data_IF_720949303711
#
_entry.id   IF_720949303711
#
_cell.length_a   1.000
_cell.length_b   1.000
_cell.length_c   1.000
_cell.angle_alpha   90.00
_cell.angle_beta   90.00
_cell.angle_gamma   90.00
#
_symmetry.space_group_name_H-M   'P 1'
#
loop_
_entity.id
_entity.type
_entity.pdbx_description
1 polymer ?
#
# COMPACT_ATOMS: atom_id res chain seq x y z
N UNK A 1 39.79 -41.99 33.20
CA UNK A 1 40.07 -40.34 33.25
C UNK A 1 41.07 -40.96 31.98
N UNK A 2 42.53 -41.75 32.24
CA UNK A 2 43.43 -41.72 31.13
C UNK A 2 43.05 -42.05 29.94
N UNK A 3 41.91 -43.32 29.90
CA UNK A 3 41.85 -44.09 28.64
C UNK A 3 40.47 -43.08 27.83
N UNK A 4 39.85 -42.34 28.57
CA UNK A 4 39.03 -40.91 27.75
C UNK A 4 39.71 -40.08 27.09
N UNK A 5 40.89 -40.06 27.84
CA UNK A 5 41.72 -38.64 27.32
C UNK A 5 42.54 -38.86 25.71
N UNK A 6 43.31 -40.55 26.16
CA UNK A 6 43.86 -41.03 24.87
C UNK A 6 42.57 -41.70 24.35
N UNK A 7 41.94 -42.12 24.13
CA UNK A 7 41.08 -43.00 23.31
C UNK A 7 40.09 -41.66 22.23
N UNK A 8 39.75 -40.93 23.03
CA UNK A 8 38.95 -39.59 22.39
C UNK A 8 39.16 -38.36 21.81
N UNK A 9 39.42 -38.18 23.17
CA UNK A 9 40.21 -36.68 23.29
C UNK A 9 41.26 -35.99 22.52
N UNK A 10 42.23 -36.68 22.67
CA UNK A 10 43.51 -36.90 21.86
C UNK A 10 43.22 -37.06 20.24
N UNK A 11 42.39 -38.28 20.05
CA UNK A 11 42.64 -38.71 18.61
C UNK A 11 41.73 -37.65 17.72
N UNK A 12 40.87 -36.65 18.63
CA UNK A 12 39.50 -35.87 17.98
C UNK A 12 40.36 -34.41 18.03
N UNK A 13 41.09 -34.21 18.72
CA UNK A 13 41.80 -32.71 18.63
C UNK A 13 43.09 -33.04 17.61
N UNK A 14 43.90 -34.07 17.63
CA UNK A 14 44.46 -34.47 16.12
C UNK A 14 43.91 -34.32 14.63
N UNK A 15 42.24 -34.59 14.89
CA UNK A 15 41.47 -34.81 13.39
C UNK A 15 40.77 -33.60 13.29
N UNK A 16 40.44 -33.03 14.02
CA UNK A 16 39.88 -31.74 13.55
C UNK A 16 40.58 -30.36 14.26
N UNK A 17 41.25 -30.74 15.32
CA UNK A 17 41.40 -29.07 15.77
C UNK A 17 41.27 -28.85 17.29
N UNK A 18 39.91 -29.58 17.66
CA UNK A 18 39.43 -28.56 18.57
C UNK A 18 38.90 -30.55 19.28
N UNK A 19 38.81 -30.25 20.27
CA UNK A 19 37.52 -31.70 21.35
C UNK A 19 36.35 -30.58 21.96
N UNK A 20 35.24 -31.01 21.06
CA UNK A 20 33.67 -30.34 21.87
C UNK A 20 33.22 -32.01 22.32
N UNK A 21 32.98 -31.59 23.88
CA UNK A 21 32.05 -33.04 24.36
C UNK A 21 30.10 -32.63 23.65
N UNK A 22 30.72 -34.49 23.70
CA UNK A 22 29.17 -34.34 23.12
C UNK A 22 27.87 -34.34 24.16
N UNK A 23 27.31 -33.33 23.30
CA UNK A 23 26.15 -32.80 23.96
C UNK A 23 24.96 -34.14 24.41
N UNK A 24 24.29 -33.77 25.56
CA UNK A 24 23.39 -34.69 26.09
C UNK A 24 22.19 -34.34 25.19
N UNK A 25 21.11 -35.38 25.62
CA UNK A 25 20.18 -35.33 24.85
C UNK A 25 19.05 -34.10 25.24
N UNK A 26 19.62 -34.29 26.09
CA UNK A 26 18.66 -32.51 27.38
C UNK A 26 19.22 -31.62 26.92
N UNK A 27 20.23 -31.29 26.52
CA UNK A 27 20.61 -30.50 26.43
C UNK A 27 20.80 -29.58 24.61
N UNK A 28 20.61 -31.06 23.58
CA UNK A 28 19.97 -31.33 22.22
C UNK A 28 18.81 -30.01 22.17
N UNK A 29 17.96 -31.31 22.97
CA UNK A 29 16.59 -30.58 22.97
C UNK A 29 16.29 -29.57 23.08
N UNK A 30 16.94 -28.48 24.38
CA UNK A 30 17.09 -27.88 24.88
C UNK A 30 17.48 -26.43 23.90
N UNK A 31 18.31 -26.99 23.15
CA UNK A 31 19.15 -26.14 21.82
C UNK A 31 18.03 -25.93 20.56
N UNK A 32 17.39 -27.35 20.57
CA UNK A 32 16.02 -27.12 19.68
C UNK A 32 15.36 -26.59 20.14
N UNK A 33 14.73 -26.36 21.21
CA UNK A 33 13.60 -25.19 21.85
C UNK A 33 13.87 -24.11 21.54
N UNK A 34 15.20 -23.40 22.07
CA UNK A 34 15.63 -22.06 21.65
C UNK A 34 15.38 -21.55 20.16
N UNK A 35 16.01 -22.27 19.10
CA UNK A 35 15.96 -22.26 18.13
C UNK A 35 14.81 -22.25 17.65
N UNK A 36 13.59 -22.99 17.99
CA UNK A 36 11.98 -22.98 17.45
C UNK A 36 11.34 -21.62 17.85
N UNK A 37 11.91 -21.04 19.33
CA UNK A 37 11.25 -19.65 19.80
C UNK A 37 12.26 -19.06 18.99
N UNK A 38 13.29 -18.74 18.58
CA UNK A 38 13.78 -17.48 17.95
C UNK A 38 13.46 -17.74 16.03
N UNK A 39 13.27 -18.74 15.55
CA UNK A 39 12.54 -18.70 14.42
C UNK A 39 11.28 -18.24 14.47
N UNK A 40 10.56 -18.49 15.70
CA UNK A 40 8.89 -17.75 15.54
C UNK A 40 9.00 -16.39 15.64
N UNK A 41 10.04 -16.13 17.01
CA UNK A 41 9.81 -14.44 16.47
C UNK A 41 10.71 -13.97 15.41
N UNK A 42 11.44 -14.43 14.69
CA UNK A 42 11.88 -13.70 13.12
C UNK A 42 10.73 -13.83 12.20
N UNK A 43 9.94 -15.07 12.46
CA UNK A 43 8.55 -15.33 11.30
C UNK A 43 7.42 -13.85 11.76
N UNK A 44 7.55 -14.02 13.13
CA UNK A 44 6.33 -12.58 13.17
C UNK A 44 7.16 -11.60 13.12
N UNK A 45 8.23 -10.99 13.35
CA UNK A 45 8.95 -10.13 12.56
C UNK A 45 8.72 -9.76 10.80
N UNK A 46 9.45 -10.56 10.20
CA UNK A 46 9.21 -11.01 8.81
C UNK A 46 7.42 -10.71 8.38
N UNK A 47 6.51 -11.41 8.80
CA UNK A 47 5.26 -10.96 8.88
C UNK A 47 4.56 -9.10 9.30
N UNK A 48 5.40 -9.44 10.03
CA UNK A 48 4.99 -7.14 10.45
C UNK A 48 5.28 -6.10 9.42
N UNK A 49 6.84 -7.02 9.00
CA UNK A 49 7.40 -6.25 8.01
C UNK A 49 6.53 -6.22 6.66
N UNK A 50 6.27 -7.28 6.71
CA UNK A 50 5.54 -7.81 4.99
C UNK A 50 4.34 -7.06 5.23
N UNK A 51 3.36 -7.01 6.07
CA UNK A 51 2.49 -6.66 6.62
C UNK A 51 2.13 -4.78 5.62
N UNK A 52 3.39 -4.43 6.89
CA UNK A 52 3.64 -2.84 6.41
C UNK A 52 4.45 -2.24 5.26
N UNK A 53 4.75 -3.45 4.25
CA UNK A 53 4.91 -3.21 3.26
C UNK A 53 4.02 -3.03 2.03
N UNK A 54 3.04 -3.95 2.27
CA UNK A 54 1.88 -4.07 1.86
C UNK A 54 0.97 -3.24 2.05
N UNK A 55 0.88 -1.96 3.23
CA UNK A 55 0.31 -1.11 2.99
C UNK A 55 0.72 -0.07 2.40
N UNK A 56 2.20 -0.01 2.54
CA UNK A 56 2.81 1.09 1.95
C UNK A 56 2.76 1.14 0.55
N UNK A 57 2.81 0.28 -0.19
CA UNK A 57 2.55 -0.01 -1.75
C UNK A 57 1.91 0.98 -2.27
N UNK A 58 2.35 1.97 -3.76
CA UNK A 58 1.32 1.86 -4.53
C UNK A 58 0.18 1.45 -4.92
N UNK A 59 -1.07 2.27 -4.70
CA UNK A 59 -2.35 2.05 -5.38
C UNK A 59 -2.15 0.72 -6.91
N UNK A 60 -2.93 -0.64 -6.37
CA UNK A 60 -2.77 -1.73 -7.45
C UNK A 60 -4.03 -1.07 -8.55
N UNK A 61 -4.37 -2.15 -9.60
CA UNK A 61 -5.26 -1.27 -10.63
C UNK A 61 -6.86 -1.59 -10.02
N UNK A 62 -6.74 -2.38 -8.74
CA UNK A 62 -8.11 -2.17 -8.32
C UNK A 62 -8.41 -1.04 -7.58
N UNK A 63 -7.78 -0.67 -6.67
CA UNK A 63 -7.67 0.36 -5.91
C UNK A 63 -8.09 1.54 -6.86
N UNK A 64 -7.17 1.51 -7.94
CA UNK A 64 -7.41 2.48 -8.67
C UNK A 64 -8.71 2.95 -9.95
N UNK A 65 -9.06 1.57 -10.02
CA UNK A 65 -10.54 1.47 -10.49
C UNK A 65 -11.80 2.25 -9.46
N UNK A 66 -11.25 1.93 -8.42
CA UNK A 66 -12.23 2.37 -7.20
C UNK A 66 -12.35 3.88 -7.01
N UNK A 67 -10.76 4.43 -7.28
CA UNK A 67 -11.33 5.89 -7.25
C UNK A 67 -11.29 6.25 -8.19
N UNK A 68 -11.50 5.64 -9.83
CA UNK A 68 -12.02 6.18 -11.21
C UNK A 68 -13.18 6.38 -10.90
N UNK A 69 -13.83 4.87 -10.49
CA UNK A 69 -15.13 4.86 -9.92
C UNK A 69 -15.72 6.20 -8.94
N UNK A 70 -15.24 6.32 -8.39
CA UNK A 70 -15.94 7.48 -7.46
C UNK A 70 -15.68 8.66 -7.71
N UNK A 71 -14.75 8.93 -8.62
CA UNK A 71 -14.58 10.40 -9.44
C UNK A 71 -15.73 10.63 -10.63
N UNK A 72 -16.30 9.08 -10.83
CA UNK A 72 -17.29 9.42 -11.95
C UNK A 72 -18.71 9.93 -11.49
N UNK A 73 -18.62 9.04 -10.50
CA UNK A 73 -19.96 9.06 -9.50
C UNK A 73 -20.28 10.11 -9.18
N UNK A 74 -19.01 11.15 -8.60
CA UNK A 74 -19.06 13.01 -8.20
C UNK A 74 -18.92 13.55 -9.51
N UNK A 75 -18.38 13.29 -10.74
CA UNK A 75 -18.80 14.74 -11.56
C UNK A 75 -19.80 14.69 -12.12
N UNK A 76 -20.16 13.42 -12.62
CA UNK A 76 -21.20 13.23 -13.93
C UNK A 76 -22.43 13.95 -12.98
N UNK A 77 -22.46 13.95 -12.27
CA UNK A 77 -23.70 14.75 -11.29
C UNK A 77 -23.47 16.27 -11.38
N UNK A 78 -22.24 16.70 -10.86
CA UNK A 78 -21.31 17.75 -11.20
C UNK A 78 -21.89 18.88 -12.27
N UNK A 79 -21.57 17.77 -13.71
CA UNK A 79 -21.84 18.64 -14.60
C UNK A 79 -23.31 18.40 -15.13
N UNK A 80 -23.92 18.22 -14.74
CA UNK A 80 -25.31 17.86 -15.02
C UNK A 80 -25.77 16.74 -15.20
N UNK A 81 -25.16 15.39 -15.74
CA UNK A 81 -25.30 14.31 -16.19
C UNK A 81 -24.70 14.20 -17.49
N UNK A 82 -24.63 12.62 -17.73
CA UNK A 82 -24.19 12.59 -19.46
C UNK A 82 -24.82 13.21 -20.68
N UNK A 83 -26.01 13.49 -20.49
CA UNK A 83 -26.75 14.34 -21.93
C UNK A 83 -26.25 15.90 -21.45
N UNK A 84 -25.96 16.40 -20.40
CA UNK A 84 -25.73 18.02 -20.66
C UNK A 84 -24.48 18.30 -21.38
N UNK A 85 -24.74 19.50 -21.94
CA UNK A 85 -23.90 20.41 -22.49
C UNK A 85 -22.36 20.16 -21.95
N UNK A 86 -22.41 20.64 -20.30
CA UNK A 86 -21.52 21.28 -19.86
C UNK A 86 -20.67 19.26 -20.04
N UNK A 87 -21.33 18.30 -19.65
CA UNK A 87 -20.70 17.02 -19.98
C UNK A 87 -19.89 16.66 -21.24
N UNK A 88 -20.87 16.83 -22.30
CA UNK A 88 -20.12 17.37 -23.24
C UNK A 88 -19.29 17.84 -23.87
N UNK A 89 -18.84 19.08 -23.59
CA UNK A 89 -17.93 20.09 -23.17
C UNK A 89 -16.90 18.88 -22.96
N UNK A 90 -15.19 18.12 -23.81
CA UNK A 90 -14.45 17.73 -23.29
C UNK A 90 -13.63 18.65 -22.37
N UNK A 91 -13.44 20.02 -22.77
CA UNK A 91 -12.51 20.74 -22.22
C UNK A 91 -12.89 21.04 -20.98
N UNK A 92 -14.00 21.09 -20.58
CA UNK A 92 -14.68 21.39 -19.32
C UNK A 92 -15.02 20.53 -18.58
N UNK A 93 -15.42 19.21 -19.21
CA UNK A 93 -14.87 17.54 -18.17
C UNK A 93 -13.63 17.85 -18.07
N UNK A 94 -12.68 17.60 -18.75
CA UNK A 94 -11.00 17.46 -18.12
C UNK A 94 -10.88 18.56 -17.38
N UNK A 95 -11.03 19.85 -17.38
CA UNK A 95 -10.33 20.85 -16.33
C UNK A 95 -10.99 20.03 -14.87
N UNK A 96 -12.47 19.91 -14.75
CA UNK A 96 -13.01 19.20 -13.50
C UNK A 96 -12.60 18.05 -13.02
N UNK A 97 -12.15 17.22 -14.10
CA UNK A 97 -11.51 15.56 -13.32
C UNK A 97 -9.91 16.01 -13.04
N UNK A 98 -9.41 17.12 -13.81
CA UNK A 98 -8.08 17.62 -13.57
C UNK A 98 -7.98 17.93 -12.03
N UNK A 99 -8.57 18.74 -11.44
CA UNK A 99 -9.46 19.65 -10.79
C UNK A 99 -9.41 19.11 -9.23
N UNK A 100 -9.99 17.70 -9.43
CA UNK A 100 -10.08 16.98 -8.51
C UNK A 100 -8.91 15.56 -8.58
N UNK A 101 -8.18 15.78 -9.22
CA UNK A 101 -6.71 15.21 -9.20
C UNK A 101 -5.72 15.84 -8.90
N UNK A 102 -5.92 17.17 -9.22
CA UNK A 102 -4.65 18.11 -8.35
C UNK A 102 -4.73 18.09 -6.65
N UNK A 103 -6.17 18.35 -6.43
CA UNK A 103 -6.66 18.39 -4.94
C UNK A 103 -6.42 16.60 -4.28
N UNK A 104 -6.54 15.94 -5.16
CA UNK A 104 -5.77 14.38 -4.43
C UNK A 104 -4.09 14.29 -4.55
N UNK A 105 -3.25 14.92 -5.38
CA UNK A 105 -1.93 15.35 -5.68
C UNK A 105 -1.61 16.21 -4.72
N UNK A 106 -2.22 17.09 -3.94
CA UNK A 106 -2.00 18.23 -2.78
C UNK A 106 -2.55 17.62 -1.83
N UNK A 107 -3.29 16.76 -1.21
CA UNK A 107 -3.74 16.44 -0.31
C UNK A 107 -2.69 14.97 0.43
N UNK A 108 -2.19 14.35 -0.73
CA UNK A 108 -1.22 13.21 -0.06
C UNK A 108 0.21 13.40 -0.54
N UNK A 109 0.71 14.87 -1.08
CA UNK A 109 2.07 14.83 -1.36
C UNK A 109 2.57 14.19 -2.55
N UNK A 110 1.85 13.68 -3.38
CA UNK A 110 2.32 12.82 -4.73
C UNK A 110 2.24 13.46 -5.90
N UNK A 111 3.47 12.78 -6.67
CA UNK A 111 2.55 13.58 -8.14
C UNK A 111 1.47 13.05 -9.33
N UNK A 112 1.09 11.74 -8.84
CA UNK A 112 0.17 11.06 -9.38
C UNK A 112 -0.96 10.54 -8.34
N UNK A 113 -2.12 10.70 -8.80
CA UNK A 113 -3.59 9.72 -7.48
C UNK A 113 -2.50 8.07 -7.66
N UNK A 114 -2.38 7.63 -8.68
CA UNK A 114 -1.46 6.23 -8.49
C UNK A 114 -0.50 5.81 -7.59
N UNK A 115 -0.08 6.74 -7.25
CA UNK A 115 1.09 6.61 -5.95
C UNK A 115 0.58 6.85 -4.63
N UNK A 116 -0.60 7.58 -4.63
CA UNK A 116 -1.50 7.54 -3.17
C UNK A 116 -1.08 5.96 -2.28
N UNK A 117 -1.05 5.85 -1.56
CA UNK A 117 -0.49 4.75 -0.45
C UNK A 117 -1.82 3.74 -0.45
N UNK A 118 -1.82 2.31 -0.42
CA UNK A 118 -2.99 1.41 -0.60
C UNK A 118 -3.85 1.47 0.51
N UNK A 119 -3.41 1.86 1.53
CA UNK A 119 -3.85 1.88 3.10
C UNK A 119 -4.93 3.58 3.22
N UNK A 120 -4.30 4.62 2.30
CA UNK A 120 -4.99 5.49 1.82
C UNK A 120 -5.85 5.65 0.94
N UNK A 121 -6.21 4.55 -0.07
CA UNK A 121 -7.46 4.25 -0.79
C UNK A 121 -8.60 5.14 0.16
N UNK A 122 -9.00 4.52 0.78
CA UNK A 122 -10.46 5.14 1.26
C UNK A 122 -10.82 6.22 1.69
N UNK A 123 -9.38 6.64 2.20
CA UNK A 123 -9.26 8.53 2.40
C UNK A 123 -9.65 9.11 1.18
N UNK A 124 -8.91 9.10 0.15
CA UNK A 124 -9.24 9.11 -0.75
C UNK A 124 -10.11 9.08 -1.71
N UNK A 125 -10.93 8.23 -1.73
CA UNK A 125 -12.39 8.16 -2.06
C UNK A 125 -13.35 9.17 -1.06
N UNK A 126 -13.10 9.30 -0.10
CA UNK A 126 -13.73 10.05 1.22
C UNK A 126 -13.21 11.54 0.25
N UNK A 127 -12.44 12.09 -0.01
CA UNK A 127 -11.77 13.41 -0.26
C UNK A 127 -12.93 13.38 -1.65
N UNK A 128 -12.40 12.93 -2.62
CA UNK A 128 -13.60 12.63 -3.69
C UNK A 128 -15.48 12.95 -3.37
N UNK A 129 -15.74 11.85 -2.33
CA UNK A 129 -17.00 12.53 -2.10
C UNK A 129 -17.59 13.63 -1.69
N UNK A 130 -16.35 14.41 -0.85
CA UNK A 130 -16.08 15.34 -0.43
C UNK A 130 -16.16 16.75 -1.00
N UNK A 131 -15.37 16.36 -2.16
CA UNK A 131 -15.10 17.69 -3.26
C UNK A 131 -15.93 18.67 -3.61
N UNK A 132 -15.37 19.69 -3.83
CA UNK A 132 -16.47 20.77 -4.35
C UNK A 132 -15.98 21.39 -5.17
N UNK A 133 -16.72 21.58 -5.96
CA UNK A 133 -16.18 22.60 -7.62
C UNK A 133 -15.78 23.93 -6.89
N UNK A 134 -14.38 24.60 -7.52
CA UNK A 134 -13.86 25.99 -7.36
C UNK A 134 -15.55 26.86 -8.28
N UNK A 135 -15.78 27.75 -7.81
CA UNK A 135 -16.42 29.12 -8.20
C UNK A 135 -16.32 28.95 -9.55
N UNK A 136 -15.18 29.35 -10.30
CA UNK A 136 -14.90 29.60 -11.37
C UNK A 136 -15.81 28.11 -12.48
N UNK A 137 -15.21 27.45 -11.98
CA UNK A 137 -15.94 26.00 -12.67
C UNK A 137 -17.30 25.82 -12.67
N UNK A 138 -17.82 26.38 -11.55
CA UNK A 138 -19.12 26.04 -11.05
C UNK A 138 -19.99 27.24 -12.26
N UNK A 139 -19.60 28.50 -12.32
CA UNK A 139 -19.96 29.33 -13.22
C UNK A 139 -19.74 29.08 -14.87
N UNK A 140 -18.84 28.83 -15.55
CA UNK A 140 -18.69 27.93 -16.46
C UNK A 140 -19.31 26.92 -17.05
N UNK A 141 -20.07 25.72 -15.47
CA UNK A 141 -20.57 24.76 -15.65
C UNK A 141 -22.25 25.52 -16.36
N UNK A 142 -22.68 26.14 -15.14
CA UNK A 142 -24.29 26.69 -15.14
C UNK A 142 -24.04 27.80 -16.70
N UNK A 143 -23.07 28.04 -17.29
CA UNK A 143 -23.07 28.85 -18.48
C UNK A 143 -23.39 27.89 -19.69
N UNK A 144 -22.52 27.02 -19.81
CA UNK A 144 -22.60 25.66 -20.86
C UNK A 144 -24.05 25.05 -20.56
N UNK A 145 -24.65 25.25 -19.58
CA UNK A 145 -25.90 24.54 -19.55
C UNK A 145 -26.90 25.61 -19.71
N UNK A 146 -26.85 26.43 -19.61
CA UNK A 146 -27.75 27.65 -19.94
C UNK A 146 -28.19 27.54 -21.20
N UNK A 147 -26.69 27.55 -22.04
CA UNK A 147 -26.62 28.07 -23.49
C UNK A 147 -28.14 27.35 -24.41
N UNK A 148 -28.25 25.98 -24.02
CA UNK A 148 -29.28 25.11 -24.60
C UNK A 148 -30.55 25.44 -24.41
N UNK A 149 -30.91 26.09 -23.08
CA UNK A 149 -32.10 26.90 -22.98
C UNK A 149 -32.55 28.08 -24.33
N UNK A 150 -31.93 28.35 -25.11
CA UNK A 150 -32.20 29.03 -26.10
C UNK A 150 -32.35 28.41 -27.71
N UNK A 151 -32.31 27.47 -27.77
CA UNK A 151 -32.20 26.90 -28.92
C UNK A 151 -33.61 25.75 -29.18
#
# INVERSE_FOLDING_TARGET
FTDWVTSEVLPTIRKTGSYQKPMTIAEQIQLLAQGNVELGEKIEAINDDLQEFKRDMPLLALECQKITKAKNQKVVPMLGGKDAPAYKDNSLRQLVYSDIDAQLRREFGVTTYKAIKRNQCDTAIKIINEYELPMYLKDRIEDANAQRSFL
#
